data_IF_855146942455
#
_entry.id   IF_855146942455
#
_cell.length_a   1.000
_cell.length_b   1.000
_cell.length_c   1.000
_cell.angle_alpha   90.00
_cell.angle_beta   90.00
_cell.angle_gamma   90.00
#
_symmetry.space_group_name_H-M   'P 1'
#
loop_
_entity.id
_entity.type
_entity.pdbx_description
1 polymer ?
#
# COMPACT_ATOMS: atom_id res chain seq x y z
N UNK A 1 15.47 17.93 15.35
CA UNK A 1 14.32 17.81 15.15
C UNK A 1 14.12 17.51 13.41
N UNK A 2 13.89 16.74 12.87
CA UNK A 2 13.82 16.61 11.59
C UNK A 2 12.54 17.04 11.21
N UNK A 3 12.31 18.53 10.52
CA UNK A 3 10.75 18.79 10.03
C UNK A 3 10.14 17.64 9.35
N UNK A 4 9.00 17.11 9.28
CA UNK A 4 7.78 16.66 9.21
C UNK A 4 7.23 17.75 7.72
N UNK A 5 7.60 16.71 6.61
CA UNK A 5 7.25 17.25 5.66
C UNK A 5 5.74 17.04 5.30
N UNK A 6 5.15 17.73 4.63
CA UNK A 6 3.58 17.29 4.27
C UNK A 6 3.07 17.32 3.03
N UNK A 7 2.35 16.27 2.23
CA UNK A 7 1.67 16.64 0.48
C UNK A 7 0.35 16.98 1.21
N UNK A 8 0.00 17.77 0.17
CA UNK A 8 -1.32 18.34 0.35
C UNK A 8 -2.01 17.45 -0.83
N UNK A 9 -3.43 16.88 -0.97
CA UNK A 9 -3.72 16.13 -1.69
C UNK A 9 -5.36 16.22 -1.58
N UNK A 10 -5.83 16.43 -3.02
CA UNK A 10 -7.18 16.57 -2.64
C UNK A 10 -7.94 15.57 -2.57
N UNK A 11 -8.70 15.98 -1.63
CA UNK A 11 -9.95 14.63 -1.51
C UNK A 11 -10.21 13.80 -2.63
N UNK A 12 -10.91 14.56 -3.85
CA UNK A 12 -11.28 13.98 -4.94
C UNK A 12 -9.68 12.86 -6.04
N UNK A 13 -8.55 13.20 -5.93
CA UNK A 13 -7.78 12.07 -5.98
C UNK A 13 -7.66 11.09 -5.24
N UNK A 14 -7.08 11.77 -3.68
CA UNK A 14 -7.86 10.29 -2.65
C UNK A 14 -8.28 9.47 -3.07
N UNK A 15 -10.25 9.47 -3.32
CA UNK A 15 -10.60 8.92 -3.49
C UNK A 15 -10.79 7.87 -4.50
N UNK A 16 -10.07 8.82 -6.26
CA UNK A 16 -10.16 7.75 -7.38
C UNK A 16 -9.25 6.71 -6.97
N UNK A 17 -8.46 6.95 -6.33
CA UNK A 17 -6.80 6.14 -6.01
C UNK A 17 -7.29 4.91 -4.90
N UNK A 18 -7.55 5.40 -4.31
CA UNK A 18 -8.73 4.28 -2.90
C UNK A 18 -9.56 3.51 -3.54
N UNK A 19 -10.46 3.59 -4.56
CA UNK A 19 -11.27 2.70 -5.46
C UNK A 19 -10.12 1.68 -6.37
N UNK A 20 -9.16 2.27 -7.06
CA UNK A 20 -7.90 0.93 -7.33
C UNK A 20 -7.31 0.43 -6.65
N UNK A 21 -7.21 1.11 -5.11
CA UNK A 21 -6.95 0.02 -4.18
C UNK A 21 -7.93 -0.77 -3.68
N UNK A 22 -9.15 -0.35 -3.27
CA UNK A 22 -10.26 -1.42 -2.84
C UNK A 22 -10.34 -2.43 -4.09
N UNK A 23 -10.37 -2.49 -5.01
CA UNK A 23 -10.19 -3.72 -6.14
C UNK A 23 -9.05 -4.60 -6.06
N UNK A 24 -7.77 -3.87 -5.47
CA UNK A 24 -6.69 -4.94 -5.57
C UNK A 24 -6.71 -5.60 -3.98
N UNK A 25 -7.28 -4.90 -2.53
CA UNK A 25 -7.50 -5.87 -1.69
C UNK A 25 -8.63 -5.77 -1.26
N UNK A 26 -9.99 -5.12 -1.42
CA UNK A 26 -11.24 -5.55 -0.90
C UNK A 26 -11.10 -4.61 0.73
N UNK A 27 -10.19 -3.81 0.74
CA UNK A 27 -10.60 -3.47 1.86
C UNK A 27 -11.60 -2.58 2.34
N UNK A 28 -12.18 -2.80 3.77
CA UNK A 28 -13.45 -2.41 4.30
C UNK A 28 -13.14 -0.77 5.17
N UNK A 29 -12.09 -0.67 4.87
CA UNK A 29 -11.61 0.38 5.82
C UNK A 29 -11.58 2.00 5.48
N UNK A 30 -12.49 3.10 6.30
CA UNK A 30 -12.28 4.53 5.24
C UNK A 30 -10.54 5.02 5.62
N UNK A 31 -11.12 5.88 4.05
CA UNK A 31 -9.72 6.23 4.28
C UNK A 31 -8.87 7.08 5.00
N UNK A 32 -9.62 7.88 6.01
CA UNK A 32 -9.13 8.87 7.27
C UNK A 32 -8.28 7.83 8.06
N UNK A 33 -8.22 6.17 7.90
CA UNK A 33 -7.69 5.11 8.66
C UNK A 33 -6.41 4.88 8.33
N UNK A 34 -6.55 4.50 6.85
CA UNK A 34 -5.51 4.26 5.93
C UNK A 34 -4.61 5.58 5.59
N UNK A 35 -4.95 6.70 5.71
CA UNK A 35 -4.18 7.91 5.88
C UNK A 35 -3.51 7.96 7.21
N UNK A 36 -4.36 8.20 8.43
CA UNK A 36 -3.51 7.63 9.27
C UNK A 36 -2.50 6.62 9.64
N UNK A 37 -2.69 5.46 9.50
CA UNK A 37 -1.80 4.50 8.92
C UNK A 37 -0.17 4.77 8.45
N UNK A 38 -1.12 4.89 7.55
CA UNK A 38 0.59 5.91 6.67
C UNK A 38 0.77 7.12 7.15
N UNK A 39 0.66 7.66 7.63
CA UNK A 39 1.15 8.86 8.45
C UNK A 39 1.84 8.44 9.47
N UNK A 40 1.84 7.13 10.20
CA UNK A 40 2.12 7.04 11.26
C UNK A 40 3.26 5.77 10.82
N UNK A 41 3.72 5.55 10.31
CA UNK A 41 4.75 5.01 9.30
C UNK A 41 5.98 5.43 9.39
N UNK A 42 7.17 4.96 9.84
CA UNK A 42 8.46 5.91 9.44
C UNK A 42 8.74 5.71 8.05
N UNK A 43 9.42 6.37 7.62
CA UNK A 43 9.85 6.04 6.12
C UNK A 43 10.30 5.11 5.93
N UNK A 44 11.39 4.39 6.98
CA UNK A 44 12.03 2.95 7.17
C UNK A 44 11.12 2.34 6.71
N UNK A 45 9.93 2.16 7.59
CA UNK A 45 8.92 0.84 7.50
C UNK A 45 8.26 1.08 6.18
N UNK A 46 8.18 1.86 5.68
CA UNK A 46 7.03 2.22 4.19
C UNK A 46 8.16 1.62 2.97
N UNK A 47 9.64 1.89 3.47
CA UNK A 47 10.73 1.37 2.41
C UNK A 47 10.70 -0.39 2.52
N UNK A 48 10.33 -0.51 3.60
CA UNK A 48 10.08 -1.96 4.07
C UNK A 48 8.92 -2.83 3.53
N UNK A 49 8.00 -2.23 3.62
CA UNK A 49 6.68 -2.74 2.72
C UNK A 49 6.81 -2.65 1.36
N UNK A 50 7.51 -1.88 0.76
CA UNK A 50 7.85 -1.96 -0.67
C UNK A 50 8.93 -3.22 -0.90
N UNK A 51 10.35 -2.88 -0.32
CA UNK A 51 10.97 -4.17 -0.05
C UNK A 51 10.06 -5.89 0.33
N UNK A 52 9.69 -5.86 0.76
CA UNK A 52 8.51 -6.98 1.21
C UNK A 52 8.12 -7.44 -0.40
N UNK A 53 7.22 -6.30 -0.91
CA UNK A 53 5.90 -6.78 -1.72
C UNK A 53 6.76 -7.06 -2.99
N UNK A 54 7.98 -6.54 -3.20
CA UNK A 54 9.01 -7.04 -4.32
C UNK A 54 9.53 -8.14 -3.92
N UNK A 55 9.92 -8.46 -3.11
CA UNK A 55 10.34 -10.10 -3.03
C UNK A 55 9.62 -10.92 -3.08
N UNK A 56 8.40 -10.78 -2.61
CA UNK A 56 7.07 -11.24 -2.91
C UNK A 56 6.34 -11.70 -4.54
N UNK A 57 6.45 -10.63 -4.81
CA UNK A 57 6.36 -10.89 -6.78
C UNK A 57 7.35 -11.29 -7.44
N UNK A 58 8.44 -11.18 -6.83
CA UNK A 58 10.02 -11.92 -7.37
C UNK A 58 9.44 -13.66 -7.07
N UNK A 59 8.67 -13.91 -5.81
CA UNK A 59 8.74 -15.16 -5.38
C UNK A 59 7.79 -16.00 -6.36
N UNK A 60 6.21 -15.08 -6.04
CA UNK A 60 5.38 -15.58 -6.92
C UNK A 60 5.33 -15.53 -8.53
N UNK A 61 6.41 -14.65 -9.38
CA UNK A 61 6.64 -14.78 -10.88
C UNK A 61 7.68 -16.05 -11.13
N UNK A 62 8.33 -16.65 -9.96
CA UNK A 62 9.32 -17.59 -9.63
C UNK A 62 8.57 -19.26 -9.61
N UNK A 63 7.31 -18.91 -9.29
CA UNK A 63 6.89 -19.88 -8.91
C UNK A 63 5.65 -20.27 -9.92
N UNK A 64 5.18 -19.42 -10.12
CA UNK A 64 4.25 -19.16 -11.54
C UNK A 64 4.47 -19.35 -12.91
N UNK A 65 4.65 -20.93 -12.87
CA UNK A 65 5.16 -21.50 -14.26
C UNK A 65 4.25 -21.04 -15.46
N UNK A 66 2.79 -20.51 -14.98
CA UNK A 66 1.91 -21.23 -15.89
C UNK A 66 1.16 -19.80 -16.08
N UNK A 67 0.52 -19.08 -17.11
CA UNK A 67 0.07 -17.64 -17.85
C UNK A 67 -1.71 -18.28 -17.18
N UNK A 68 -1.47 -18.66 -15.76
CA UNK A 68 -3.18 -18.89 -15.36
C UNK A 68 -3.35 -17.22 -14.40
N UNK A 69 -4.15 -16.11 -14.87
CA UNK A 69 -3.83 -15.10 -14.57
C UNK A 69 -5.33 -14.79 -13.18
N UNK A 70 -5.65 -15.57 -12.83
CA UNK A 70 -6.65 -15.69 -11.80
C UNK A 70 -5.99 -16.08 -10.66
N UNK A 71 -5.29 -17.16 -10.80
CA UNK A 71 -4.25 -17.55 -10.06
C UNK A 71 -2.87 -16.24 -9.62
N UNK A 72 -2.66 -15.58 -10.27
CA UNK A 72 -1.58 -14.83 -10.09
C UNK A 72 -2.58 -13.43 -9.46
N UNK A 73 -3.10 -12.92 -9.41
CA UNK A 73 -4.50 -11.85 -9.08
C UNK A 73 -4.68 -12.46 -7.76
N UNK A 74 -5.06 -13.81 -7.30
CA UNK A 74 -4.93 -14.30 -6.28
C UNK A 74 -4.09 -13.97 -4.66
N UNK A 75 -3.21 -14.50 -5.86
CA UNK A 75 -1.53 -14.51 -5.13
C UNK A 75 -1.09 -13.13 -4.74
N UNK A 76 -1.13 -12.65 -5.68
CA UNK A 76 -1.17 -11.15 -5.41
C UNK A 76 -1.88 -10.15 -4.24
N UNK A 77 -3.09 -10.63 -4.38
CA UNK A 77 -3.89 -10.14 -2.86
C UNK A 77 -3.78 -10.99 -1.82
N UNK A 78 -3.23 -12.07 -1.74
CA UNK A 78 -2.53 -12.83 -0.51
C UNK A 78 -1.46 -12.14 -0.21
N UNK A 79 -0.76 -11.76 -0.89
CA UNK A 79 0.69 -11.46 -0.92
C UNK A 79 0.36 -9.89 0.31
N UNK A 80 -0.33 -8.75 -0.88
CA UNK A 80 -0.70 -7.77 0.34
C UNK A 80 -1.41 -7.65 1.46
N UNK A 81 -2.07 -9.10 2.06
CA UNK A 81 -2.50 -9.21 3.17
C UNK A 81 -1.76 -9.74 4.42
N UNK A 82 -0.39 -10.58 3.64
CA UNK A 82 0.55 -11.21 4.24
C UNK A 82 1.01 -9.88 4.71
N UNK A 83 2.13 -8.98 3.72
CA UNK A 83 2.39 -7.55 4.12
C UNK A 83 1.78 -7.11 5.01
N UNK A 84 0.27 -6.78 5.11
CA UNK A 84 -0.47 -5.77 6.07
C UNK A 84 -0.24 -6.49 7.58
N UNK A 85 -0.88 -7.67 7.70
CA UNK A 85 -0.51 -8.17 8.72
C UNK A 85 0.68 -8.09 9.73
N UNK A 86 1.90 -8.51 8.86
CA UNK A 86 2.89 -8.05 8.89
C UNK A 86 3.41 -6.84 10.17
N UNK A 87 2.42 -5.87 9.49
CA UNK A 87 2.81 -4.36 9.69
C UNK A 87 1.78 -3.83 10.35
N UNK A 88 0.69 -4.83 10.98
CA UNK A 88 -0.44 -4.16 11.71
C UNK A 88 -0.81 -3.21 11.25
N UNK A 89 -1.23 -3.12 9.68
CA UNK A 89 -2.11 -2.11 8.68
C UNK A 89 -2.93 -2.69 8.24
N UNK A 90 -3.62 -2.14 7.55
CA UNK A 90 -4.62 -2.13 6.48
C UNK A 90 -4.02 -2.39 4.89
N UNK A 91 -4.58 -3.85 4.15
CA UNK A 91 -3.70 -3.64 3.21
C UNK A 91 -3.85 -2.48 2.07
N UNK A 92 -5.16 -1.85 2.01
CA UNK A 92 -4.61 -0.53 1.15
C UNK A 92 -4.20 0.99 1.40
N UNK A 93 -2.98 0.64 2.87
CA UNK A 93 -2.39 0.88 3.25
C UNK A 93 -0.57 0.64 2.58
N UNK A 94 -1.28 -0.71 2.92
CA UNK A 94 0.40 -1.85 2.02
C UNK A 94 0.03 -1.02 0.25
N UNK A 95 -0.53 -0.91 -0.24
CA UNK A 95 -0.84 0.01 -1.54
C UNK A 95 -0.68 1.30 -1.83
N UNK A 96 -0.65 1.77 -0.79
CA UNK A 96 -0.45 3.49 -0.90
C UNK A 96 1.03 3.28 -0.45
N UNK A 97 1.81 2.50 0.34
CA UNK A 97 3.23 2.35 0.39
C UNK A 97 3.99 1.99 -0.60
N UNK A 98 3.32 1.17 -1.85
CA UNK A 98 3.87 0.52 -3.17
C UNK A 98 3.30 2.03 -4.26
N UNK A 99 2.51 2.79 -3.92
CA UNK A 99 2.08 3.50 -5.20
C UNK A 99 1.81 4.98 -4.66
N UNK A 100 2.48 5.50 -3.98
CA UNK A 100 2.41 6.51 -3.16
C UNK A 100 2.07 8.17 -3.63
N UNK A 101 1.32 8.51 -3.02
CA UNK A 101 0.72 9.82 -3.35
C UNK A 101 1.38 10.92 -3.44
N UNK A 102 2.90 10.73 -2.41
CA UNK A 102 3.92 11.50 -2.02
C UNK A 102 5.23 10.98 -1.92
N UNK A 103 6.30 11.71 -1.51
CA UNK A 103 7.78 11.22 -1.25
C UNK A 103 7.49 9.85 -0.14
N UNK A 104 8.22 8.99 0.27
CA UNK A 104 8.07 8.45 1.22
C UNK A 104 8.78 9.04 2.42
N UNK A 105 8.96 10.17 2.25
CA UNK A 105 9.48 11.08 3.65
C UNK A 105 8.89 11.92 4.20
N UNK A 106 7.27 12.03 2.97
CA UNK A 106 6.35 13.47 3.42
C UNK A 106 5.12 12.71 4.06
N UNK A 107 4.21 13.39 4.80
CA UNK A 107 2.99 12.68 5.18
C UNK A 107 2.22 13.48 4.82
N UNK A 108 0.46 12.71 4.80
CA UNK A 108 -0.36 13.04 3.58
C UNK A 108 -1.54 14.23 4.75
N UNK A 109 -1.77 15.00 4.10
CA UNK A 109 -2.73 15.57 4.40
C UNK A 109 -3.75 16.05 3.45
N UNK A 110 -5.03 15.74 3.66
CA UNK A 110 -6.10 16.23 2.67
C UNK A 110 -6.68 17.10 2.80
N UNK A 111 -7.04 17.72 1.62
CA UNK A 111 -7.38 19.40 1.18
C UNK A 111 -8.82 19.02 0.29
#
# INVERSE_FOLDING_TARGET
MTHIKYARIKKKKLLQIMSAYNLLCHSLQDWTIIIKEYNSLSSSQRNAIVQEEKLREKLLKEKLTNSDEDMYLTSSMVNLNIIASKFDIDPATVCLCIAPLCKSNENIIVV
#
